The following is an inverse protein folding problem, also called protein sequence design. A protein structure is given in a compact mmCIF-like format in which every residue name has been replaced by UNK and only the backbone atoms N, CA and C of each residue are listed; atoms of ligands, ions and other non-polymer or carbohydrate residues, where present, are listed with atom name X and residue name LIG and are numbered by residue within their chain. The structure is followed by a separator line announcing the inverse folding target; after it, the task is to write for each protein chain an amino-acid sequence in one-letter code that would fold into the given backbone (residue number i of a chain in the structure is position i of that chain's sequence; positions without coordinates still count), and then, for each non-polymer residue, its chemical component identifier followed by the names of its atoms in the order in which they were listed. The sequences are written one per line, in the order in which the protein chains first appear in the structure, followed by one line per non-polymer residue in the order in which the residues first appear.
data_IF_431275638189
#
_entry.id   IF_431275638189
#
_cell.length_a   1.000
_cell.length_b   1.000
_cell.length_c   1.000
_cell.angle_alpha   90.00
_cell.angle_beta   90.00
_cell.angle_gamma   90.00
#
_symmetry.space_group_name_H-M   'P 1'
#
loop_
_entity.id
_entity.type
_entity.pdbx_description
1 polymer ?
#
# COMPACT_ATOMS: atom_id res chain seq x y z
N UNK A 1 -16.69 1.22 13.50
CA UNK A 1 -16.00 0.10 13.72
C UNK A 1 -16.91 -1.24 13.74
N UNK A 2 -18.37 -1.49 14.41
CA UNK A 2 -19.22 -2.28 15.05
C UNK A 2 -18.58 -3.30 15.59
N UNK A 3 -17.52 -2.88 16.49
CA UNK A 3 -17.12 -3.58 17.60
C UNK A 3 -17.74 -3.89 18.76
N UNK A 4 -18.22 -5.18 19.21
CA UNK A 4 -19.16 -5.06 20.56
C UNK A 4 -18.55 -4.95 21.29
N UNK A 5 -19.12 -3.69 22.59
CA UNK A 5 -19.02 -3.37 23.87
C UNK A 5 -17.12 -2.56 23.89
N UNK A 6 -17.10 -1.79 23.15
CA UNK A 6 -16.24 -0.70 23.15
C UNK A 6 -16.85 0.26 22.86
N UNK A 7 -16.84 1.41 24.10
CA UNK A 7 -17.53 2.51 24.02
C UNK A 7 -16.45 3.63 24.13
N UNK A 8 -17.02 5.04 24.21
CA UNK A 8 -15.75 6.22 24.66
C UNK A 8 -14.57 6.20 23.70
N UNK A 9 -14.24 6.80 24.48
CA UNK A 9 -12.74 7.70 24.14
C UNK A 9 -11.24 6.74 24.44
N UNK A 10 -11.74 6.48 25.19
CA UNK A 10 -10.55 5.46 26.10
C UNK A 10 -9.55 4.72 25.30
N UNK A 11 -8.51 4.69 24.91
CA UNK A 11 -7.18 3.66 24.15
C UNK A 11 -7.09 2.51 24.76
N UNK A 12 -7.74 1.41 24.27
CA UNK A 12 -7.89 0.14 24.64
C UNK A 12 -7.46 -0.92 23.23
N UNK A 13 -6.38 -2.32 24.02
CA UNK A 13 -6.28 -3.10 23.11
C UNK A 13 -7.28 -4.25 23.07
N UNK A 14 -8.40 -4.39 21.87
CA UNK A 14 -8.96 -5.30 21.26
C UNK A 14 -9.25 -6.16 20.46
N UNK A 15 -9.31 -7.41 20.94
CA UNK A 15 -9.27 -8.64 19.71
C UNK A 15 -10.22 -8.33 18.58
N UNK A 16 -9.82 -8.59 17.78
CA UNK A 16 -10.90 -8.47 16.00
C UNK A 16 -10.80 -10.45 15.80
N UNK A 17 -11.58 -10.62 15.66
CA UNK A 17 -12.02 -12.21 14.67
C UNK A 17 -11.78 -11.81 13.50
N UNK A 18 -10.79 -12.93 12.74
CA UNK A 18 -10.15 -12.40 11.44
C UNK A 18 -11.33 -12.37 10.30
N UNK A 19 -12.32 -12.88 10.69
CA UNK A 19 -13.65 -12.80 9.85
C UNK A 19 -14.25 -11.20 9.31
N UNK A 20 -13.55 -10.51 10.58
CA UNK A 20 -13.92 -8.67 10.51
C UNK A 20 -12.81 -8.20 9.03
N UNK A 21 -12.12 -9.40 8.92
CA UNK A 21 -11.31 -8.53 7.23
C UNK A 21 -10.62 -7.44 7.84
N UNK A 22 -10.28 -7.42 8.75
CA UNK A 22 -9.17 -6.25 9.08
C UNK A 22 -8.28 -6.35 9.82
N UNK A 23 -6.64 -5.88 9.30
CA UNK A 23 -5.72 -6.04 10.53
C UNK A 23 -4.36 -5.39 9.92
N UNK A 24 -3.68 -5.07 10.88
CA UNK A 24 -2.47 -4.37 10.13
C UNK A 24 -2.72 -3.20 9.82
N UNK A 25 -2.08 -2.40 9.52
CA UNK A 25 -1.99 -0.77 8.97
C UNK A 25 -2.60 -1.10 7.42
N UNK A 26 -2.73 -1.92 6.40
CA UNK A 26 -2.49 -1.73 5.06
C UNK A 26 -4.52 -1.81 5.18
N UNK A 27 -5.56 -2.53 5.89
CA UNK A 27 -6.43 -2.18 6.09
C UNK A 27 -7.21 -1.63 7.07
N UNK A 28 -6.06 -0.81 7.64
CA UNK A 28 -6.98 0.15 8.51
C UNK A 28 -8.22 1.57 8.32
N UNK A 29 -8.84 2.04 8.76
CA UNK A 29 -9.67 3.10 7.74
C UNK A 29 -9.33 4.29 7.19
N UNK A 30 -8.30 4.25 8.48
CA UNK A 30 -7.83 5.65 8.01
C UNK A 30 -6.81 5.89 6.86
N UNK A 31 -6.22 4.61 6.39
CA UNK A 31 -5.16 4.08 4.95
C UNK A 31 -6.32 4.36 4.16
N UNK A 32 -7.48 3.37 4.25
CA UNK A 32 -8.26 2.90 3.26
C UNK A 32 -8.89 4.57 3.03
N UNK A 33 -9.64 5.56 3.97
CA UNK A 33 -10.32 6.78 3.51
C UNK A 33 -9.06 7.45 2.67
N UNK A 34 -8.14 7.83 3.60
CA UNK A 34 -6.85 8.46 2.88
C UNK A 34 -6.48 8.47 1.44
N UNK A 35 -6.83 7.28 1.17
CA UNK A 35 -6.31 6.73 -0.49
C UNK A 35 -8.03 6.23 -1.43
N UNK A 36 -9.25 7.41 -0.93
CA UNK A 36 -10.22 7.05 -1.30
C UNK A 36 -10.35 8.76 -2.41
N UNK A 37 -11.80 8.42 -3.03
CA UNK A 37 -11.95 9.72 -3.63
C UNK A 37 -13.12 10.60 -2.58
N UNK A 38 -13.41 9.93 -1.43
CA UNK A 38 -14.56 10.18 -0.95
C UNK A 38 -15.74 9.60 -0.70
N UNK A 39 -16.38 9.40 -2.14
CA UNK A 39 -17.19 8.41 -2.38
C UNK A 39 -17.19 7.07 -2.64
N UNK A 40 -16.17 6.59 -3.40
CA UNK A 40 -15.31 5.08 -3.74
C UNK A 40 -13.87 5.14 -3.53
N UNK A 41 -14.04 4.01 -3.30
CA UNK A 41 -12.46 3.43 -3.48
C UNK A 41 -11.97 4.31 -4.43
N UNK A 42 -10.29 4.09 -4.26
CA UNK A 42 -9.64 4.33 -5.79
C UNK A 42 -8.54 3.43 -5.68
N UNK A 43 -8.42 2.56 -6.39
CA UNK A 43 -7.46 1.40 -6.46
C UNK A 43 -6.04 1.94 -6.61
N UNK A 44 -5.93 3.21 -7.97
CA UNK A 44 -4.49 3.45 -8.69
C UNK A 44 -3.85 4.52 -7.24
N UNK A 45 -4.69 5.37 -6.29
CA UNK A 45 -4.24 6.10 -4.90
C UNK A 45 -3.59 5.48 -4.15
N UNK A 46 -4.47 4.16 -3.58
CA UNK A 46 -3.76 3.19 -3.18
C UNK A 46 -2.66 2.12 -3.09
N UNK A 47 -2.28 1.81 -4.88
CA UNK A 47 -1.28 1.21 -5.38
C UNK A 47 0.27 2.25 -5.26
N UNK A 48 -0.49 2.90 -5.65
CA UNK A 48 0.91 4.77 -5.48
C UNK A 48 1.19 4.66 -3.67
N UNK A 49 0.10 4.99 -2.95
CA UNK A 49 0.49 5.24 -1.74
C UNK A 49 1.26 3.69 -1.11
N UNK A 50 0.91 2.06 -1.51
CA UNK A 50 1.55 1.31 -0.96
C UNK A 50 3.04 1.58 -1.32
N UNK A 51 3.30 1.76 -2.78
CA UNK A 51 4.85 1.92 -3.74
C UNK A 51 5.43 2.59 -2.91
N UNK A 52 4.71 3.90 -2.87
CA UNK A 52 5.64 5.27 -1.87
C UNK A 52 6.37 5.03 -0.48
N UNK A 53 4.77 4.51 0.01
CA UNK A 53 5.04 4.50 1.64
C UNK A 53 5.42 3.35 2.11
N UNK A 54 5.39 2.40 1.48
CA UNK A 54 5.50 0.97 1.67
C UNK A 54 7.05 0.48 1.37
N UNK A 55 7.21 0.28 0.12
CA UNK A 55 8.37 0.13 -0.55
C UNK A 55 9.27 1.14 -0.99
N UNK A 56 9.11 2.08 -1.00
CA UNK A 56 9.95 3.01 -1.03
C UNK A 56 10.72 2.98 -2.88
N UNK A 57 9.47 3.19 -3.72
CA UNK A 57 9.51 2.55 -5.34
C UNK A 57 8.81 3.41 -5.81
N UNK A 58 8.53 4.86 -5.49
CA UNK A 58 7.48 5.71 -5.99
C UNK A 58 7.87 5.71 -7.69
N UNK A 59 5.85 5.40 -7.95
CA UNK A 59 5.83 5.34 -9.48
C UNK A 59 6.09 6.54 -10.22
N UNK A 60 6.61 6.62 -11.33
CA UNK A 60 6.97 8.12 -12.39
C UNK A 60 5.28 9.13 -12.47
N UNK A 61 5.38 9.96 -12.66
CA UNK A 61 4.55 11.29 -12.74
C UNK A 61 3.59 10.72 -13.80
N UNK A 62 2.30 10.74 -13.92
CA UNK A 62 1.25 10.78 -14.74
C UNK A 62 1.96 11.72 -15.97
N UNK A 63 1.64 11.32 -17.25
CA UNK A 63 1.88 11.49 -18.78
C UNK A 63 1.18 13.02 -18.62
N UNK A 64 1.81 14.00 -19.18
CA UNK A 64 0.98 15.42 -19.60
C UNK A 64 0.03 14.94 -20.51
N UNK A 65 -1.00 15.35 -20.29
CA UNK A 65 -2.78 14.91 -21.23
C UNK A 65 -3.15 13.89 -21.29
N UNK A 66 -3.21 13.07 -20.12
CA UNK A 66 -3.97 11.66 -20.02
C UNK A 66 -5.40 11.94 -19.83
N UNK A 67 -6.22 11.07 -20.96
CA UNK A 67 -7.63 11.89 -20.80
C UNK A 67 -8.45 11.44 -19.50
N UNK A 68 -9.53 11.79 -19.32
CA UNK A 68 -10.20 11.56 -17.87
C UNK A 68 -10.87 10.69 -18.48
N UNK A 69 -11.59 9.61 -17.57
CA UNK A 69 -12.40 8.95 -18.00
C UNK A 69 -13.59 9.38 -18.46
N UNK A 70 -14.49 9.11 -19.62
CA UNK A 70 -15.69 9.87 -19.80
C UNK A 70 -17.20 9.13 -18.82
N UNK A 71 -16.71 10.16 -17.84
CA UNK A 71 -18.29 9.43 -16.78
C UNK A 71 -19.52 9.92 -17.52
N UNK A 72 -20.09 10.16 -19.02
CA UNK A 72 -20.88 10.54 -19.25
C UNK A 72 -21.63 9.32 -20.14
N UNK A 73 -20.54 8.62 -20.30
CA UNK A 73 -21.04 7.37 -20.95
C UNK A 73 -21.67 6.31 -20.12
N UNK A 74 -23.13 6.22 -20.26
CA UNK A 74 -23.76 5.07 -19.52
C UNK A 74 -23.02 3.87 -19.25
N UNK A 75 -22.37 3.10 -20.68
CA UNK A 75 -21.40 1.85 -20.12
C UNK A 75 -20.34 1.79 -19.14
N UNK A 76 -19.72 2.97 -19.43
CA UNK A 76 -18.73 2.88 -18.79
C UNK A 76 -19.05 3.48 -16.68
N UNK A 77 -20.17 3.81 -16.57
CA UNK A 77 -20.85 3.58 -15.58
C UNK A 77 -21.06 3.08 -14.83
N UNK A 78 -22.14 1.79 -15.52
CA UNK A 78 -22.25 0.69 -15.22
C UNK A 78 -20.92 -0.83 -14.56
N UNK A 79 -19.95 -0.09 -15.37
CA UNK A 79 -18.48 -0.70 -14.97
C UNK A 79 -18.20 -0.58 -13.73
N UNK A 80 -17.43 -1.35 -12.71
CA UNK A 80 -16.69 -1.42 -11.64
C UNK A 80 -15.51 -0.51 -11.79
N UNK A 81 -14.68 -0.32 -10.53
CA UNK A 81 -13.25 0.64 -10.71
C UNK A 81 -12.09 -0.17 -11.58
N UNK A 82 -11.98 -1.58 -11.38
CA UNK A 82 -11.42 -2.59 -11.82
C UNK A 82 -11.40 -2.77 -13.18
N UNK A 83 -12.93 -2.76 -13.70
CA UNK A 83 -13.23 -2.66 -15.53
C UNK A 83 -12.83 -1.67 -15.75
N UNK A 84 -13.17 -0.10 -15.15
CA UNK A 84 -12.40 1.01 -15.83
C UNK A 84 -11.31 1.32 -15.57
N UNK A 85 -10.75 0.90 -15.07
CA UNK A 85 -9.23 1.09 -15.34
C UNK A 85 -8.38 0.42 -16.16
N UNK A 86 -9.10 -0.96 -16.65
CA UNK A 86 -8.94 -1.99 -17.61
C UNK A 86 -9.62 -1.06 -18.98
N UNK A 87 -10.49 -0.69 -19.32
CA UNK A 87 -10.79 -0.01 -20.65
C UNK A 87 -9.77 1.65 -20.41
N UNK A 88 -9.69 2.03 -19.29
CA UNK A 88 -8.92 3.45 -19.74
C UNK A 88 -7.72 2.92 -20.26
N UNK A 89 -6.75 1.95 -19.47
CA UNK A 89 -5.71 1.95 -19.95
C UNK A 89 -4.98 0.73 -21.06
N UNK A 90 -6.26 0.42 -22.40
CA UNK A 90 -6.38 -0.11 -23.14
C UNK A 90 -5.52 0.01 -23.58
N UNK A 91 -4.82 1.26 -23.83
CA UNK A 91 -3.21 1.55 -25.25
C UNK A 91 -2.35 1.08 -24.96
N UNK A 92 -1.75 0.50 -25.69
CA UNK A 92 0.01 0.21 -25.40
C UNK A 92 0.90 1.02 -24.63
N UNK A 93 0.68 2.22 -24.76
CA UNK A 93 1.57 3.50 -24.04
C UNK A 93 1.34 3.70 -22.68
N UNK A 94 0.12 3.31 -22.52
CA UNK A 94 -0.73 3.00 -20.37
C UNK A 94 -0.32 1.68 -19.89
N UNK A 95 -0.96 0.50 -20.74
CA UNK A 95 -0.31 -0.56 -20.44
C UNK A 95 0.78 -0.78 -19.60
N UNK A 96 2.08 -0.58 -20.53
CA UNK A 96 3.29 -0.74 -19.70
C UNK A 96 3.68 -0.13 -18.39
N UNK A 97 3.71 1.22 -18.06
CA UNK A 97 3.44 1.56 -16.84
C UNK A 97 2.13 1.03 -15.68
N UNK A 98 0.86 0.82 -16.37
CA UNK A 98 0.16 0.60 -15.26
C UNK A 98 0.40 -1.39 -14.94
N UNK A 99 1.31 -1.89 -15.96
CA UNK A 99 0.74 -3.19 -15.25
C UNK A 99 1.62 -3.48 -14.11
N UNK A 100 2.60 -2.10 -13.77
CA UNK A 100 3.16 -1.93 -12.00
C UNK A 100 2.92 -1.03 -11.25
N UNK A 101 1.55 -0.92 -11.77
CA UNK A 101 0.70 0.17 -10.37
C UNK A 101 0.06 -0.49 -10.52
N UNK A 102 -1.19 -0.39 -11.19
CA UNK A 102 -2.84 -1.40 -10.89
C UNK A 102 -2.68 -2.31 -10.02
N UNK A 103 -2.14 -3.56 -9.99
CA UNK A 103 -2.00 -4.48 -9.33
C UNK A 103 -2.48 -4.61 -7.79
N UNK A 104 -0.97 -3.37 -6.80
CA UNK A 104 -1.21 -2.96 -6.03
C UNK A 104 -2.33 -2.52 -5.57
N UNK A 105 -2.72 -1.70 -6.16
CA UNK A 105 -3.97 -1.32 -5.91
C UNK A 105 -5.85 -1.93 -6.05
N UNK A 106 -5.97 -2.50 -7.23
CA UNK A 106 -6.56 -3.69 -7.26
C UNK A 106 -6.65 -4.39 -5.72
N UNK A 107 -6.31 -5.22 -5.41
CA UNK A 107 -5.57 -6.02 -4.17
C UNK A 107 -6.76 -5.47 -3.33
N UNK A 108 -7.31 -4.36 -3.19
CA UNK A 108 -7.76 -3.83 -1.77
C UNK A 108 -8.86 -3.64 -2.23
N UNK A 109 -9.70 -3.87 -3.70
CA UNK A 109 -10.92 -3.33 -3.59
C UNK A 109 -12.16 -4.10 -3.12
N UNK A 110 -12.47 -4.98 -2.59
CA UNK A 110 -12.80 -5.57 -1.29
C UNK A 110 -13.28 -4.88 -0.77
N UNK A 111 -12.28 -3.35 -0.37
CA UNK A 111 -12.38 -2.08 0.56
C UNK A 111 -13.23 -1.31 -0.11
N UNK A 112 -14.39 -0.82 0.94
CA UNK A 112 -15.10 0.75 0.34
C UNK A 112 -14.32 1.53 0.82
N UNK A 113 -14.73 3.10 0.23
CA UNK A 113 -13.74 4.33 0.77
C UNK A 113 -13.45 4.48 1.98
N UNK A 114 -14.15 3.98 3.09
CA UNK A 114 -14.41 3.94 4.49
C UNK A 114 -13.73 3.07 4.61
N UNK A 115 -12.68 2.14 4.21
CA UNK A 115 -12.18 0.51 4.66
C UNK A 115 -13.28 -0.49 5.41
N UNK A 116 -14.79 -0.23 4.42
CA UNK A 116 -15.41 -1.72 4.79
C UNK A 116 -15.32 -2.51 3.76
N UNK A 117 -15.24 -3.85 4.92
CA UNK A 117 -14.92 -4.78 4.04
C UNK A 117 -16.52 -5.32 2.92
N UNK A 118 -16.50 -5.67 1.69
CA UNK A 118 -17.31 -5.64 0.48
C UNK A 118 -17.50 -6.51 -0.48
N UNK A 119 -18.09 -7.53 -0.58
CA UNK A 119 -18.17 -8.80 -1.14
C UNK A 119 -18.94 -8.18 -2.87
N UNK A 120 -19.43 -6.91 -2.98
CA UNK A 120 -20.66 -6.76 -4.16
C UNK A 120 -20.46 -5.36 -4.29
N UNK A 121 -20.41 -5.13 -5.41
CA UNK A 121 -20.13 -3.39 -6.00
C UNK A 121 -21.32 -3.97 -7.21
N UNK A 122 -22.54 -2.30 -7.09
CA UNK A 122 -23.34 -3.01 -7.89
C UNK A 122 -23.97 -3.56 -8.50
N UNK A 123 -24.02 -4.53 -7.32
CA UNK A 123 -24.92 -5.88 -7.50
C UNK A 123 -24.12 -7.06 -8.22
N UNK A 124 -22.65 -6.89 -8.53
CA UNK A 124 -21.67 -7.34 -9.23
C UNK A 124 -20.64 -8.15 -8.07
N UNK A 125 -20.13 -8.84 -8.64
CA UNK A 125 -19.19 -9.60 -7.41
C UNK A 125 -17.95 -9.02 -7.46
N UNK A 126 -17.20 -9.06 -6.11
CA UNK A 126 -15.88 -8.02 -6.48
C UNK A 126 -14.97 -8.78 -6.59
N UNK A 127 -14.67 -8.11 -7.94
CA UNK A 127 -13.24 -9.08 -8.17
C UNK A 127 -11.87 -8.13 -7.59
N UNK A 128 -11.17 -8.46 -6.57
CA UNK A 128 -10.00 -8.12 -6.24
C UNK A 128 -8.54 -8.83 -6.41
N UNK A 129 -8.67 -9.41 -8.11
CA UNK A 129 -7.54 -10.25 -8.15
C UNK A 129 -6.91 -9.12 -9.04
N UNK A 130 -5.74 -9.64 -8.87
CA UNK A 130 -4.55 -8.70 -10.04
C UNK A 130 -3.66 -9.37 -10.32
N UNK A 131 -2.76 -9.60 -11.56
CA UNK A 131 -1.40 -10.16 -11.92
C UNK A 131 -0.57 -9.05 -11.85
N UNK A 132 0.26 -9.19 -11.30
CA UNK A 132 1.69 -8.24 -11.51
C UNK A 132 2.40 -8.67 -12.43
N UNK A 133 3.23 -7.64 -13.10
CA UNK A 133 4.61 -7.65 -14.09
C UNK A 133 5.41 -9.18 -13.84
N UNK A 134 5.27 -9.58 -13.01
CA UNK A 134 5.87 -10.84 -12.95
C UNK A 134 4.97 -11.92 -13.03
N UNK A 135 3.91 -11.97 -13.61
CA UNK A 135 2.72 -12.95 -13.62
C UNK A 135 2.78 -13.58 -12.04
N UNK A 136 2.85 -12.96 -11.37
CA UNK A 136 2.33 -13.23 -9.75
C UNK A 136 0.95 -12.63 -9.54
N UNK A 137 0.42 -14.17 -9.20
CA UNK A 137 -1.91 -13.56 -8.81
C UNK A 137 -1.29 -12.79 -7.18
N UNK A 138 -2.29 -11.69 -7.13
CA UNK A 138 -2.46 -11.15 -6.33
C UNK A 138 -3.94 -11.47 -5.51
N UNK A 139 -4.41 -12.18 -4.76
CA UNK A 139 -6.04 -12.34 -4.40
C UNK A 139 -6.38 -11.49 -3.71
N UNK A 140 -6.63 -10.82 -4.16
CA UNK A 140 -6.34 -9.48 -2.57
C UNK A 140 -5.87 -9.38 -1.39
N UNK A 141 -6.17 -8.53 -0.43
CA UNK A 141 -5.12 -8.13 0.68
C UNK A 141 -4.22 -9.65 0.57
N UNK A 142 -5.07 -10.18 1.24
CA UNK A 142 -4.50 -11.47 1.56
C UNK A 142 -3.23 -12.22 0.63
N UNK A 143 -3.65 -11.89 -0.80
CA UNK A 143 -2.62 -12.12 -1.67
C UNK A 143 -1.25 -11.17 -1.37
N UNK A 144 -1.79 -9.93 -1.48
CA UNK A 144 -0.74 -8.97 -1.36
C UNK A 144 0.12 -9.46 -0.04
N UNK A 145 -0.53 -9.27 0.89
CA UNK A 145 0.45 -9.56 2.11
C UNK A 145 1.20 -10.59 2.11
N UNK A 146 0.87 -11.69 1.30
CA UNK A 146 1.70 -12.98 1.40
C UNK A 146 2.82 -12.31 0.29
N UNK A 147 2.87 -11.91 -0.85
CA UNK A 147 3.73 -11.83 -1.39
C UNK A 147 4.46 -10.05 -0.95
N UNK A 148 4.24 -9.32 -0.33
CA UNK A 148 5.01 -8.58 0.17
C UNK A 148 5.90 -9.61 1.99
N UNK A 149 5.55 -10.53 2.13
CA UNK A 149 6.23 -11.17 3.16
C UNK A 149 7.37 -12.14 2.24
N UNK A 150 6.53 -12.67 1.20
CA UNK A 150 7.63 -13.58 0.24
C UNK A 150 9.09 -12.93 -0.48
N UNK A 151 8.35 -11.68 -1.07
CA UNK A 151 8.81 -11.53 -2.47
C UNK A 151 9.47 -10.22 -2.10
N UNK A 152 9.33 -9.47 -1.21
CA UNK A 152 9.42 -7.57 -1.08
C UNK A 152 9.59 -7.48 0.70
N UNK A 153 10.05 -8.36 1.19
CA UNK A 153 10.40 -8.42 2.47
C UNK A 153 11.73 -7.29 2.71
N UNK A 154 12.95 -7.57 2.11
CA UNK A 154 13.62 -7.03 1.99
C UNK A 154 13.78 -5.89 1.72
N UNK A 155 13.14 -5.04 0.59
CA UNK A 155 12.55 -3.88 0.04
C UNK A 155 11.84 -3.31 0.78
N UNK A 156 10.57 -3.55 1.82
CA UNK A 156 10.44 -3.32 2.87
C UNK A 156 10.85 -3.28 4.03
N UNK A 157 11.56 -3.92 4.56
CA UNK A 157 13.18 -3.64 5.51
C UNK A 157 13.96 -2.09 5.39
N UNK A 158 13.90 -2.21 4.25
CA UNK A 158 15.14 -1.14 3.55
C UNK A 158 14.47 -0.14 3.61
N UNK A 159 13.37 -0.25 2.83
CA UNK A 159 12.39 0.89 2.82
C UNK A 159 12.28 1.89 4.57
N UNK A 160 11.87 0.91 5.70
CA UNK A 160 11.67 1.26 6.62
C UNK A 160 12.59 1.78 7.64
N UNK A 161 14.23 1.36 7.20
CA UNK A 161 15.42 1.47 7.22
C UNK A 161 15.74 2.68 7.25
N UNK A 162 14.94 3.09 5.58
CA UNK A 162 15.83 4.87 5.31
C UNK A 162 14.46 5.81 5.98
N UNK A 163 13.47 5.61 5.86
CA UNK A 163 12.54 6.36 6.32
C UNK A 163 12.35 6.80 7.45
N UNK A 164 13.02 5.33 8.51
CA UNK A 164 12.98 5.81 10.19
C UNK A 164 14.19 6.34 10.32
N UNK A 165 15.07 6.32 9.80
CA UNK A 165 16.64 7.19 9.99
C UNK A 165 16.49 8.43 9.19
N UNK A 166 15.80 8.55 8.03
CA UNK A 166 15.68 10.13 8.06
C UNK A 166 14.94 10.98 8.69
N UNK A 167 13.83 10.32 9.27
CA UNK A 167 12.77 10.72 10.15
C UNK A 167 14.03 11.24 11.43
N UNK A 168 14.82 9.93 12.23
CA UNK A 168 15.73 9.92 13.11
C UNK A 168 16.59 11.30 13.21
N UNK A 169 17.30 11.55 11.78
CA UNK A 169 18.46 12.41 11.61
C UNK A 169 17.72 14.20 11.43
N UNK A 170 16.15 13.94 10.98
CA UNK A 170 15.59 14.99 10.97
C UNK A 170 15.89 16.21 9.17
N UNK A 171 16.58 14.80 8.05
CA UNK A 171 17.53 15.64 7.24
C UNK A 171 16.76 14.09 5.72
N UNK A 172 16.83 14.90 5.04
CA UNK A 172 16.81 13.27 3.69
C UNK A 172 18.33 12.89 3.88
N UNK A 173 17.94 11.92 3.57
CA UNK A 173 19.19 10.89 3.46
C UNK A 173 19.84 11.15 1.82
N UNK A 174 21.47 11.57 1.85
CA UNK A 174 22.41 11.27 0.55
C UNK A 174 22.72 10.38 0.17
N UNK A 175 23.41 10.48 -1.05
CA UNK A 175 24.22 8.75 -1.57
C UNK A 175 25.02 8.92 -0.50
N UNK A 176 25.83 9.34 0.49
CA UNK A 176 26.82 9.10 1.14
C UNK A 176 26.22 8.26 2.61
N UNK A 177 25.05 8.03 2.97
CA UNK A 177 24.53 7.33 4.11
C UNK A 177 24.29 6.23 3.29
N UNK A 178 23.84 5.57 2.32
CA UNK A 178 24.01 4.65 1.27
C UNK A 178 24.30 3.32 1.93
N UNK A 179 25.58 3.82 2.13
CA UNK A 179 26.75 2.28 3.00
C UNK A 179 25.52 1.88 4.29
N UNK A 180 25.39 2.98 5.51
CA UNK A 180 24.80 3.04 6.84
C UNK A 180 23.61 2.47 6.82
N UNK A 181 22.63 2.48 5.36
CA UNK A 181 21.44 2.26 5.27
C UNK A 181 20.93 0.26 4.81
N UNK A 182 22.46 0.09 3.91
CA UNK A 182 22.51 -1.36 3.59
C UNK A 182 23.12 -2.09 4.51
N UNK A 183 24.24 -1.50 5.50
CA UNK A 183 24.03 -2.30 6.90
C UNK A 183 23.28 -2.16 7.58
N UNK A 184 22.91 -1.15 8.11
CA UNK A 184 21.52 -1.15 9.41
C UNK A 184 20.64 -2.30 8.39
N UNK A 185 19.76 -1.97 7.11
CA UNK A 185 18.88 -3.12 6.66
C UNK A 185 19.60 -4.24 7.31
N UNK A 186 20.52 -4.65 6.78
CA UNK A 186 21.37 -6.10 6.70
C UNK A 186 21.13 -6.51 8.58
N UNK A 187 21.38 -5.61 9.62
CA UNK A 187 21.50 -5.88 10.72
C UNK A 187 19.72 -6.32 11.27
N UNK A 188 19.09 -5.06 10.80
CA UNK A 188 17.59 -5.27 11.05
C UNK A 188 16.63 -6.65 10.62
N UNK A 189 17.38 -7.41 9.58
CA UNK A 189 16.76 -8.49 8.91
C UNK A 189 17.48 -9.20 9.72
N UNK A 190 18.71 -9.61 9.97
CA UNK A 190 18.85 -10.36 11.52
C UNK A 190 18.43 -10.25 12.45
N UNK A 191 17.97 -9.53 13.03
CA UNK A 191 17.18 -9.40 14.53
C UNK A 191 15.66 -9.86 14.35
N UNK A 192 14.95 -9.71 13.16
CA UNK A 192 13.61 -10.57 12.57
C UNK A 192 12.70 -9.74 12.63
N UNK A 193 13.03 -8.36 12.04
CA UNK A 193 12.28 -6.86 11.81
C UNK A 193 11.59 -6.46 12.64
N UNK A 194 11.98 -6.58 13.60
CA UNK A 194 10.92 -5.84 15.22
C UNK A 194 11.36 -4.31 15.37
N UNK A 195 10.05 -3.44 15.28
CA UNK A 195 10.75 -1.90 14.92
C UNK A 195 11.40 -1.79 16.48
N UNK A 196 11.17 -2.00 17.95
CA UNK A 196 12.08 -1.61 18.92
C UNK A 196 13.46 -2.15 18.45
N UNK A 197 13.73 -3.09 17.86
CA UNK A 197 15.38 -3.10 17.49
C UNK A 197 15.64 -1.97 16.27
N UNK A 198 15.05 -2.04 15.65
CA UNK A 198 15.12 -0.85 14.41
C UNK A 198 15.59 0.42 14.99
N UNK A 199 14.51 0.68 15.82
CA UNK A 199 15.05 1.97 16.74
C UNK A 199 16.68 2.43 17.38
N UNK A 200 16.33 0.68 18.29
CA UNK A 200 18.03 0.23 18.83
C UNK A 200 18.99 0.50 17.86
N UNK A 201 19.17 -0.03 16.62
CA UNK A 201 20.05 -0.11 15.23
C UNK A 201 20.11 1.43 15.09
N UNK A 202 19.25 2.21 14.63
CA UNK A 202 19.57 3.69 14.40
C UNK A 202 20.03 4.24 15.48
N UNK A 203 20.04 4.54 16.37
CA UNK A 203 19.90 5.52 18.12
C UNK A 203 21.72 4.79 18.24
N UNK A 204 22.11 3.69 18.16
CA UNK A 204 23.24 2.86 18.44
C UNK A 204 24.18 3.24 16.91
N UNK A 205 23.52 3.43 15.59
CA UNK A 205 24.37 4.03 14.62
C UNK A 205 25.58 5.12 14.46
N UNK A 206 26.58 4.58 13.89
CA UNK A 206 27.62 5.95 13.49
C UNK A 206 26.77 6.99 12.78
N UNK A 207 25.75 7.04 11.99
CA UNK A 207 25.21 7.49 10.69
C UNK A 207 24.44 8.78 11.81
N UNK A 208 23.80 8.32 13.33
CA UNK A 208 23.04 8.88 13.93
C UNK A 208 24.32 10.14 14.58
N UNK A 209 25.66 9.28 15.18
CA UNK A 209 26.17 9.55 16.35
C UNK A 209 27.41 10.95 15.61
N UNK A 210 27.63 10.30 14.80
CA UNK A 210 28.54 11.19 13.54
C UNK A 210 28.33 12.32 13.31
N UNK A 211 26.86 13.58 13.96
CA UNK A 211 26.35 14.26 14.04
C UNK A 211 26.23 15.34 15.04
#
# INVERSE_FOLDING_TARGET
YRIPKVYGPQFRKVSIAPQANRGGLLTGAAIMAMNSDGKDSHPLKRGVWLMKRILDDPPPPPPPNVPQVDLTNPEILKMTLKERIVDHRNKPACLSCHSRIDPWGIAFENYDALGTFRTSIKNQPVDATAELFNRQTLAGVDGLKRYLLTDRQDQFARAMVHKLTAYALGRPLAFADRADIDSLTAQFRRRGDGLGDLISLIVSSNIFNSK
#
